data_IF_939197489303
#
_entry.id   IF_939197489303
#
_cell.length_a   1.000
_cell.length_b   1.000
_cell.length_c   1.000
_cell.angle_alpha   90.00
_cell.angle_beta   90.00
_cell.angle_gamma   90.00
#
_symmetry.space_group_name_H-M   'P 1'
#
loop_
_entity.id
_entity.type
_entity.pdbx_description
1 polymer ?
#
# COMPACT_ATOMS: atom_id res chain seq x y z
N UNK A 1 -44.73 -39.71 7.83
CA UNK A 1 -43.52 -40.33 8.02
C UNK A 1 -42.45 -40.46 6.58
N UNK A 2 -43.00 -39.26 5.79
CA UNK A 2 -41.78 -39.49 4.66
C UNK A 2 -41.15 -37.81 4.42
N UNK A 3 -41.66 -36.45 5.19
CA UNK A 3 -40.99 -35.72 5.33
C UNK A 3 -40.07 -35.47 6.73
N UNK A 4 -40.02 -36.00 7.31
CA UNK A 4 -38.87 -35.85 8.48
C UNK A 4 -37.26 -36.76 7.97
N UNK A 5 -37.59 -37.86 7.36
CA UNK A 5 -36.17 -38.48 6.41
C UNK A 5 -35.68 -37.86 5.91
N UNK A 6 -36.28 -36.78 4.59
CA UNK A 6 -36.01 -35.36 3.76
C UNK A 6 -35.22 -34.58 4.42
N UNK A 7 -35.98 -33.83 5.55
CA UNK A 7 -35.03 -33.20 6.47
C UNK A 7 -34.09 -33.53 7.22
N UNK A 8 -33.73 -34.99 7.94
CA UNK A 8 -33.02 -35.28 8.37
C UNK A 8 -31.75 -35.46 7.34
N UNK A 9 -31.69 -36.16 5.99
CA UNK A 9 -31.12 -36.47 5.17
C UNK A 9 -30.20 -35.14 4.78
N UNK A 10 -31.42 -33.80 4.50
CA UNK A 10 -30.45 -32.88 4.67
C UNK A 10 -29.82 -31.85 5.19
N UNK A 11 -30.01 -32.25 6.38
CA UNK A 11 -29.45 -31.64 7.61
C UNK A 11 -28.06 -32.17 7.85
N UNK A 12 -27.82 -33.59 7.39
CA UNK A 12 -26.65 -34.19 6.84
C UNK A 12 -25.92 -34.02 6.20
N UNK A 13 -26.36 -33.66 4.85
CA UNK A 13 -25.58 -33.25 3.82
C UNK A 13 -25.38 -31.74 4.09
N UNK A 14 -25.99 -30.78 4.13
CA UNK A 14 -25.31 -29.80 4.81
C UNK A 14 -24.34 -29.77 5.63
N UNK A 15 -24.23 -30.56 6.73
CA UNK A 15 -22.77 -30.09 7.78
C UNK A 15 -21.26 -30.96 6.90
N UNK A 16 -21.87 -32.00 6.24
CA UNK A 16 -20.82 -32.32 5.66
C UNK A 16 -20.26 -31.73 4.67
N UNK A 17 -20.94 -30.77 3.96
CA UNK A 17 -20.58 -29.53 3.40
C UNK A 17 -20.05 -28.44 3.90
N UNK A 18 -19.75 -28.06 5.00
CA UNK A 18 -19.27 -27.38 5.92
C UNK A 18 -17.86 -27.74 6.47
N UNK A 19 -17.64 -29.19 6.30
CA UNK A 19 -16.42 -29.81 7.07
C UNK A 19 -15.50 -30.13 5.92
N UNK A 20 -15.19 -30.01 4.89
CA UNK A 20 -14.15 -29.89 3.79
C UNK A 20 -13.86 -28.51 3.17
N UNK A 21 -14.06 -27.20 3.96
CA UNK A 21 -13.87 -26.14 3.77
C UNK A 21 -12.02 -25.68 4.27
N UNK A 22 -11.40 -26.74 4.87
CA UNK A 22 -10.27 -27.01 5.04
C UNK A 22 -9.37 -25.82 4.06
N UNK A 23 -9.24 -25.12 3.53
CA UNK A 23 -8.62 -24.56 2.79
C UNK A 23 -7.08 -25.39 2.80
N UNK A 24 -6.93 -26.01 1.71
CA UNK A 24 -5.80 -27.07 2.01
C UNK A 24 -4.88 -25.76 1.62
N UNK A 25 -3.91 -25.84 2.60
CA UNK A 25 -3.15 -24.98 2.50
C UNK A 25 -1.86 -25.74 1.38
N UNK A 26 -1.14 -25.28 -0.24
CA UNK A 26 -1.12 -25.64 -0.95
C UNK A 26 0.28 -26.09 -0.34
N UNK A 27 0.97 -27.56 -0.24
CA UNK A 27 1.91 -28.29 -0.02
C UNK A 27 2.41 -28.08 -1.22
N UNK A 28 4.11 -27.37 -1.17
CA UNK A 28 4.77 -27.38 -2.20
C UNK A 28 6.45 -28.58 -2.04
N UNK A 29 6.11 -29.13 -3.48
CA UNK A 29 7.18 -29.78 -3.59
C UNK A 29 8.78 -29.55 -3.63
N UNK A 30 9.39 -30.71 -3.19
CA UNK A 30 10.81 -30.72 -3.04
C UNK A 30 10.74 -30.33 -4.84
N UNK A 31 11.81 -29.67 -5.14
CA UNK A 31 12.23 -28.88 -6.16
C UNK A 31 11.57 -27.66 -7.27
N UNK A 32 10.02 -27.24 -6.56
CA UNK A 32 9.57 -26.42 -6.79
C UNK A 32 10.30 -24.79 -6.47
N UNK A 33 9.88 -24.14 -7.45
CA UNK A 33 10.61 -22.68 -7.39
C UNK A 33 9.84 -22.03 -6.51
N UNK A 34 9.51 -21.31 -5.60
CA UNK A 34 8.80 -20.23 -4.79
C UNK A 34 8.88 -19.25 -4.60
N UNK A 35 8.05 -18.13 -4.15
CA UNK A 35 8.52 -16.81 -3.32
C UNK A 35 7.97 -17.12 -2.25
N UNK A 36 9.25 -16.08 -1.05
CA UNK A 36 9.32 -16.10 0.33
C UNK A 36 8.48 -15.09 0.25
N UNK A 37 7.62 -14.28 0.80
CA UNK A 37 7.05 -13.29 0.95
C UNK A 37 7.65 -12.11 2.41
N UNK A 38 7.89 -11.46 2.31
CA UNK A 38 8.49 -10.42 3.77
C UNK A 38 8.03 -8.74 3.40
N UNK A 39 6.80 -8.78 3.10
CA UNK A 39 5.68 -7.62 3.35
C UNK A 39 6.37 -6.49 4.54
N UNK A 40 6.40 -5.17 4.28
CA UNK A 40 6.69 -4.43 5.53
C UNK A 40 5.73 -3.49 5.62
N UNK A 41 5.62 -2.61 7.09
CA UNK A 41 4.59 -1.93 7.01
C UNK A 41 4.96 -0.56 6.06
N UNK A 42 6.11 0.14 5.43
CA UNK A 42 6.16 0.81 4.72
C UNK A 42 6.48 -0.30 3.23
N UNK A 43 5.21 -0.12 2.12
CA UNK A 43 5.68 -1.33 1.28
C UNK A 43 7.16 -0.44 0.65
N UNK A 44 8.09 0.65 0.57
CA UNK A 44 9.22 0.87 0.02
C UNK A 44 9.98 -0.22 0.68
N UNK A 45 9.65 -1.28 2.05
CA UNK A 45 10.77 -1.54 2.83
C UNK A 45 10.50 -3.09 2.48
N UNK A 46 9.60 -3.35 1.47
CA UNK A 46 8.78 -4.88 1.28
C UNK A 46 10.28 -5.50 0.63
N UNK A 47 10.52 -6.98 0.98
CA UNK A 47 11.54 -7.73 0.95
C UNK A 47 10.91 -9.42 0.06
N UNK A 48 11.57 -9.69 -0.64
CA UNK A 48 11.60 -11.39 -1.12
C UNK A 48 12.41 -12.66 -1.23
N UNK A 49 12.53 -13.65 -1.12
CA UNK A 49 13.46 -14.49 -1.61
C UNK A 49 11.99 -15.23 -2.83
N UNK A 50 13.33 -15.44 -4.13
CA UNK A 50 12.81 -16.55 -4.86
C UNK A 50 13.90 -17.76 -4.62
N UNK A 51 13.93 -18.94 -4.41
CA UNK A 51 14.22 -20.37 -3.96
C UNK A 51 13.29 -21.65 -4.70
N UNK A 52 14.21 -22.61 -4.50
CA UNK A 52 13.85 -23.94 -4.37
C UNK A 52 13.36 -24.64 -3.26
N UNK A 53 12.42 -25.36 -3.43
CA UNK A 53 11.72 -25.83 -2.05
C UNK A 53 12.66 -26.76 -1.64
N UNK A 54 13.51 -27.53 -0.86
CA UNK A 54 14.19 -28.28 -0.38
C UNK A 54 13.54 -29.66 0.24
N UNK A 55 12.70 -29.03 1.08
CA UNK A 55 11.52 -29.91 2.16
C UNK A 55 11.16 -29.64 2.90
N UNK A 56 10.03 -29.47 3.22
CA UNK A 56 8.99 -29.23 4.28
C UNK A 56 9.40 -30.06 5.62
N UNK A 57 9.63 -29.25 6.54
CA UNK A 57 10.05 -29.64 7.96
C UNK A 57 9.12 -30.06 8.97
N UNK A 58 8.69 -30.80 10.30
CA UNK A 58 7.91 -31.14 10.57
C UNK A 58 7.08 -29.93 11.35
N UNK A 59 6.94 -29.02 11.05
CA UNK A 59 6.55 -27.45 12.02
C UNK A 59 5.90 -26.99 11.09
N UNK A 60 5.45 -28.01 9.89
CA UNK A 60 4.96 -26.85 8.58
C UNK A 60 5.88 -26.46 7.46
N UNK A 61 7.00 -25.66 7.93
CA UNK A 61 7.84 -24.69 7.34
C UNK A 61 8.61 -25.20 6.57
N UNK A 62 9.45 -24.41 5.60
CA UNK A 62 9.91 -24.79 4.65
C UNK A 62 11.33 -24.44 4.26
N UNK A 63 12.30 -25.42 4.17
CA UNK A 63 13.58 -25.31 4.05
C UNK A 63 13.77 -25.09 2.33
N UNK A 64 13.91 -23.78 2.42
CA UNK A 64 14.53 -23.21 0.75
C UNK A 64 15.96 -23.26 0.38
N UNK A 65 16.22 -23.31 -0.69
CA UNK A 65 17.61 -22.87 -1.29
C UNK A 65 17.22 -21.33 -2.00
N UNK A 66 18.20 -20.51 -1.78
CA UNK A 66 17.86 -18.91 -2.12
C UNK A 66 18.90 -19.37 -3.74
N UNK A 67 17.57 -18.70 -4.48
CA UNK A 67 18.31 -18.29 -5.86
C UNK A 67 18.47 -16.91 -6.00
N UNK A 68 17.50 -16.18 -5.53
CA UNK A 68 17.47 -14.64 -5.38
C UNK A 68 17.19 -13.90 -4.25
N UNK A 69 17.33 -12.60 -3.91
CA UNK A 69 16.68 -11.93 -2.90
C UNK A 69 16.68 -10.40 -3.26
N UNK A 70 15.32 -9.70 -3.17
CA UNK A 70 15.01 -8.45 -3.48
C UNK A 70 14.80 -7.78 -2.31
N UNK A 71 15.38 -6.56 -2.05
CA UNK A 71 14.72 -5.70 -0.81
C UNK A 71 14.64 -4.43 -1.23
N UNK A 72 13.62 -4.18 -0.91
CA UNK A 72 12.96 -2.34 -0.99
C UNK A 72 12.77 -2.19 -2.60
N UNK A 73 13.19 -0.43 -2.98
CA UNK A 73 12.50 -0.07 -4.54
C UNK A 73 13.75 -0.62 -5.49
N UNK A 74 13.87 -1.88 -5.08
CA UNK A 74 15.27 -2.55 -6.07
C UNK A 74 13.97 -3.67 -7.14
N UNK A 75 12.47 -2.96 -6.69
CA UNK A 75 11.84 -3.82 -8.28
C UNK A 75 12.13 -2.92 -9.02
N UNK A 76 12.61 -3.64 -9.94
CA UNK A 76 13.06 -2.95 -11.34
C UNK A 76 11.68 -2.41 -12.02
N UNK A 77 11.85 -0.82 -12.32
CA UNK A 77 11.02 -0.33 -12.76
C UNK A 77 9.45 -0.87 -13.20
N UNK A 78 8.85 -0.64 -12.54
CA UNK A 78 7.03 -0.77 -12.59
C UNK A 78 7.02 -0.02 -14.07
N UNK A 79 6.27 -1.36 -15.15
CA UNK A 79 4.84 -1.07 -15.64
C UNK A 79 4.90 -2.61 -16.54
N UNK A 80 4.02 -3.72 -15.59
CA UNK A 80 3.16 -4.66 -16.21
C UNK A 80 4.36 -6.28 -16.50
N UNK A 81 3.72 -7.20 -15.51
CA UNK A 81 4.57 -8.13 -15.88
C UNK A 81 4.07 -9.21 -17.06
N UNK A 82 4.93 -9.65 -17.75
CA UNK A 82 4.94 -10.36 -18.98
C UNK A 82 4.53 -11.43 -18.86
N UNK A 83 4.18 -12.57 -19.59
CA UNK A 83 4.26 -13.61 -19.50
C UNK A 83 5.62 -14.36 -20.64
N UNK A 84 5.94 -15.55 -20.52
CA UNK A 84 6.43 -16.37 -21.08
C UNK A 84 5.88 -17.51 -21.64
N UNK A 85 5.76 -18.39 -22.79
CA UNK A 85 4.91 -19.38 -22.70
C UNK A 85 5.55 -20.58 -22.34
N UNK A 86 4.88 -21.63 -22.40
CA UNK A 86 5.10 -22.98 -22.11
C UNK A 86 6.94 -23.94 -22.60
N UNK A 87 7.68 -22.77 -23.37
CA UNK A 87 8.84 -23.43 -24.24
C UNK A 87 9.70 -22.12 -24.09
N UNK A 88 9.99 -21.85 -23.26
CA UNK A 88 10.63 -20.42 -22.68
C UNK A 88 11.05 -19.28 -23.56
N UNK A 89 10.45 -19.63 -24.50
CA UNK A 89 10.79 -18.31 -25.69
C UNK A 89 10.11 -16.61 -25.17
N UNK A 90 10.85 -15.46 -24.97
CA UNK A 90 10.39 -14.25 -25.27
C UNK A 90 9.65 -13.79 -26.37
N UNK A 91 8.23 -14.08 -25.89
CA UNK A 91 7.37 -13.41 -26.60
C UNK A 91 7.71 -11.85 -26.89
N UNK A 92 6.95 -10.66 -27.65
CA UNK A 92 7.26 -9.56 -27.06
C UNK A 92 6.33 -9.12 -26.21
N UNK A 93 6.78 -9.65 -25.19
CA UNK A 93 6.17 -10.14 -23.96
C UNK A 93 7.53 -9.65 -22.45
N UNK A 94 7.50 -8.51 -22.21
CA UNK A 94 9.05 -8.34 -21.27
C UNK A 94 9.28 -9.23 -20.09
N UNK A 95 10.14 -9.81 -20.71
CA UNK A 95 11.17 -10.49 -19.55
C UNK A 95 12.17 -8.92 -18.71
N UNK A 96 11.92 -9.33 -17.52
CA UNK A 96 12.61 -8.61 -16.38
C UNK A 96 14.16 -8.84 -16.53
N UNK A 97 14.71 -7.70 -16.65
CA UNK A 97 16.30 -7.93 -16.67
C UNK A 97 16.66 -8.22 -15.03
N UNK A 98 17.45 -9.65 -14.71
CA UNK A 98 18.11 -9.60 -13.13
C UNK A 98 19.07 -8.51 -12.99
N UNK A 99 18.88 -7.69 -11.65
CA UNK A 99 19.88 -7.06 -11.75
C UNK A 99 21.04 -7.47 -10.31
N UNK A 100 21.94 -6.68 -10.25
CA UNK A 100 23.63 -7.47 -10.25
C UNK A 100 23.82 -7.01 -8.71
N UNK A 101 23.09 -5.90 -7.71
CA UNK A 101 23.11 -5.63 -6.43
C UNK A 101 22.69 -6.21 -5.80
N UNK A 102 22.35 -6.90 -4.69
CA UNK A 102 21.57 -8.02 -3.72
C UNK A 102 22.41 -7.97 -2.27
N UNK A 103 21.97 -7.07 -1.65
CA UNK A 103 21.86 -6.41 -0.35
C UNK A 103 21.70 -7.02 1.34
N UNK A 104 22.01 -7.84 1.45
CA UNK A 104 22.62 -9.56 1.69
C UNK A 104 21.96 -10.71 2.23
N UNK A 105 21.50 -11.47 1.37
CA UNK A 105 22.06 -13.19 2.10
C UNK A 105 23.26 -13.13 1.28
N UNK A 106 23.96 -14.16 2.60
CA UNK A 106 25.50 -14.73 1.96
C UNK A 106 25.22 -15.52 0.74
N UNK A 107 25.68 -15.60 -0.45
CA UNK A 107 25.99 -16.74 -1.53
C UNK A 107 24.65 -17.18 -1.94
N UNK A 108 24.77 -17.58 -3.13
CA UNK A 108 24.09 -18.28 -4.10
C UNK A 108 23.68 -19.43 -3.34
N UNK A 109 22.41 -20.05 -3.41
CA UNK A 109 22.60 -21.78 -2.69
C UNK A 109 22.52 -22.02 -1.18
N UNK A 110 22.90 -20.68 -0.61
CA UNK A 110 22.11 -21.05 1.29
C UNK A 110 21.21 -21.58 1.54
N UNK A 111 20.52 -22.17 2.72
CA UNK A 111 19.60 -22.84 2.61
C UNK A 111 18.63 -22.15 4.27
N UNK A 112 17.42 -21.71 4.13
CA UNK A 112 16.83 -21.52 5.20
C UNK A 112 15.52 -22.01 5.71
N UNK A 113 15.23 -21.94 6.45
CA UNK A 113 14.07 -22.03 7.52
C UNK A 113 12.93 -21.18 7.09
N UNK A 114 11.58 -21.27 6.36
CA UNK A 114 11.09 -19.70 6.66
C UNK A 114 9.61 -20.23 6.70
N UNK A 115 8.50 -19.64 7.11
CA UNK A 115 7.58 -19.68 7.62
C UNK A 115 6.52 -19.65 6.36
N UNK A 116 6.07 -21.36 6.72
CA UNK A 116 5.06 -22.14 5.62
C UNK A 116 4.01 -20.59 4.99
N UNK A 117 3.60 -19.63 6.20
CA UNK A 117 2.87 -18.85 5.65
C UNK A 117 3.60 -17.51 5.48
N UNK A 118 4.65 -17.58 5.09
CA UNK A 118 4.93 -16.51 4.25
C UNK A 118 5.80 -17.15 2.68
N UNK A 119 5.26 -18.52 2.56
CA UNK A 119 5.80 -19.27 1.15
C UNK A 119 4.29 -19.25 0.48
N UNK A 120 4.94 -18.60 -1.60
CA UNK A 120 3.56 -18.65 -2.16
C UNK A 120 4.59 -19.30 -3.27
N UNK A 121 3.05 -19.14 -4.28
CA UNK A 121 3.54 -19.51 -5.50
C UNK A 121 4.77 -18.31 -6.69
N UNK A 122 5.48 -18.93 -7.22
CA UNK A 122 6.66 -17.81 -7.77
C UNK A 122 5.62 -16.63 -8.41
N UNK A 123 4.82 -17.44 -9.59
CA UNK A 123 4.03 -16.43 -10.29
C UNK A 123 2.99 -15.20 -9.29
N UNK A 124 1.95 -15.98 -8.62
CA UNK A 124 1.16 -15.56 -7.60
C UNK A 124 2.10 -14.26 -6.73
N UNK A 125 2.82 -14.32 -6.33
CA UNK A 125 4.10 -13.44 -5.05
C UNK A 125 4.39 -12.09 -5.73
N UNK A 126 5.10 -12.38 -6.93
CA UNK A 126 5.55 -11.52 -7.71
C UNK A 126 4.32 -10.99 -8.14
N UNK A 127 3.28 -10.92 -8.53
CA UNK A 127 2.07 -10.51 -9.24
C UNK A 127 1.50 -9.51 -7.86
N UNK A 128 1.44 -9.94 -6.55
CA UNK A 128 0.88 -9.22 -5.64
C UNK A 128 1.90 -8.41 -5.19
N UNK A 129 3.03 -8.55 -4.96
CA UNK A 129 4.55 -7.52 -4.57
C UNK A 129 4.64 -6.50 -5.60
N UNK A 130 4.20 -6.64 -7.35
CA UNK A 130 4.03 -5.49 -8.50
C UNK A 130 3.10 -5.06 -7.45
N UNK A 131 1.99 -4.99 -7.39
CA UNK A 131 0.97 -4.42 -7.18
C UNK A 131 0.75 -3.64 -5.82
N UNK A 132 1.35 -4.13 -4.73
CA UNK A 132 1.85 -3.54 -3.40
C UNK A 132 2.55 -1.98 -4.09
N UNK A 133 3.91 -2.68 -4.97
CA UNK A 133 4.59 -1.45 -5.50
C UNK A 133 4.09 -0.27 -6.14
N UNK A 134 2.72 -1.12 -6.95
CA UNK A 134 2.32 -0.18 -8.10
C UNK A 134 1.20 0.82 -6.99
N UNK A 135 0.53 0.86 -5.74
CA UNK A 135 0.19 1.84 -4.81
C UNK A 135 0.72 2.42 -4.67
N UNK A 136 2.31 2.07 -3.77
CA UNK A 136 3.25 2.74 -3.33
C UNK A 136 3.55 3.61 -4.43
N UNK A 137 4.18 3.60 -5.62
CA UNK A 137 4.20 4.56 -7.00
C UNK A 137 3.58 5.39 -6.99
N UNK A 138 2.01 5.03 -6.77
CA UNK A 138 0.94 6.06 -6.90
C UNK A 138 0.87 6.99 -5.77
N UNK A 139 0.68 6.61 -4.43
CA UNK A 139 0.93 7.04 -3.46
C UNK A 139 2.55 8.37 -3.63
N UNK A 140 3.38 7.67 -3.97
CA UNK A 140 4.86 8.53 -4.13
C UNK A 140 4.63 9.87 -5.10
N UNK A 141 3.70 9.77 -6.18
CA UNK A 141 3.90 10.22 -7.14
C UNK A 141 2.93 11.66 -7.10
N UNK A 142 1.53 11.12 -6.28
CA UNK A 142 1.04 12.63 -5.75
C UNK A 142 1.49 13.39 -4.78
N UNK A 143 2.77 12.75 -3.86
CA UNK A 143 3.28 13.22 -2.94
C UNK A 143 4.65 14.01 -3.93
N UNK A 144 4.97 13.78 -4.66
CA UNK A 144 6.16 14.70 -5.36
C UNK A 144 4.96 15.08 -6.50
N UNK A 145 3.74 15.21 -6.65
CA UNK A 145 2.97 15.95 -7.98
C UNK A 145 3.37 15.93 -9.08
N UNK A 146 4.13 14.57 -9.23
CA UNK A 146 4.91 14.15 -10.98
C UNK A 146 4.24 12.57 -10.76
N UNK A 147 4.06 12.70 -12.49
CA UNK A 147 2.49 13.23 -12.78
C UNK A 147 1.65 13.74 -12.13
N UNK A 148 0.73 14.94 -12.13
CA UNK A 148 -0.28 14.79 -11.39
C UNK A 148 -1.30 14.00 -11.77
N UNK A 149 -1.70 13.72 -10.77
CA UNK A 149 -2.65 12.50 -10.17
C UNK A 149 -4.30 13.00 -10.46
N UNK A 150 -5.23 12.19 -11.63
CA UNK A 150 -6.33 12.57 -11.36
C UNK A 150 -7.00 12.19 -10.81
N UNK A 151 -8.43 12.68 -10.32
CA UNK A 151 -9.38 12.06 -9.21
C UNK A 151 -9.34 10.59 -9.26
N UNK A 152 -9.92 10.18 -10.52
CA UNK A 152 -10.40 9.03 -10.76
C UNK A 152 -9.37 7.89 -10.52
N UNK A 153 -7.84 8.26 -10.58
CA UNK A 153 -7.02 7.26 -10.17
C UNK A 153 -6.54 7.31 -9.00
N UNK A 154 -7.16 8.02 -7.90
CA UNK A 154 -7.27 7.69 -6.32
C UNK A 154 -8.29 6.48 -6.45
N UNK A 155 -9.79 6.39 -7.28
CA UNK A 155 -10.60 5.56 -7.07
C UNK A 155 -10.28 4.30 -7.21
N UNK A 156 -9.23 4.27 -8.14
CA UNK A 156 -9.07 2.60 -8.78
C UNK A 156 -7.59 2.36 -7.91
N UNK A 157 -6.66 3.52 -7.17
CA UNK A 157 -5.66 2.81 -6.26
C UNK A 157 -6.56 2.25 -5.09
N UNK A 158 -8.11 3.20 -4.19
CA UNK A 158 -8.65 2.75 -3.39
C UNK A 158 -9.16 1.34 -3.59
N UNK A 159 -9.93 1.16 -4.69
CA UNK A 159 -9.98 -0.36 -5.00
C UNK A 159 -9.16 -1.49 -5.26
N UNK A 160 -8.67 -0.67 -5.48
CA UNK A 160 -6.67 -1.71 -5.98
C UNK A 160 -6.35 -1.84 -4.51
N UNK A 161 -6.39 -1.13 -3.81
CA UNK A 161 -5.68 -1.48 -2.10
C UNK A 161 -6.46 -2.52 -1.22
N UNK A 162 -8.12 -2.33 -1.16
CA UNK A 162 -9.28 -3.31 -1.04
C UNK A 162 -8.92 -4.37 -1.70
N UNK A 163 -8.70 -4.67 -2.91
CA UNK A 163 -8.43 -6.24 -3.48
C UNK A 163 -7.09 -6.62 -3.27
N UNK A 164 -6.06 -5.97 -2.91
CA UNK A 164 -4.54 -6.79 -2.63
C UNK A 164 -4.66 -7.17 -0.97
N UNK A 165 -5.74 -6.52 -0.35
CA UNK A 165 -5.95 -6.90 1.87
C UNK A 165 -4.92 -6.18 2.28
N UNK A 166 -4.77 -4.59 0.81
CA UNK A 166 -4.22 -3.05 2.03
C UNK A 166 -5.09 -2.26 1.97
N UNK A 167 -6.10 -2.62 2.67
CA UNK A 167 -6.96 -1.39 3.05
C UNK A 167 -6.90 -0.31 4.03
N UNK A 168 -5.78 -0.95 4.72
CA UNK A 168 -5.20 0.23 5.64
C UNK A 168 -4.42 1.40 5.01
N UNK A 169 -4.27 1.00 3.54
CA UNK A 169 -3.50 2.49 2.60
C UNK A 169 -5.08 3.59 2.52
N UNK A 170 -6.02 3.41 2.47
CA UNK A 170 -7.42 3.70 2.37
C UNK A 170 -7.52 5.02 2.86
N UNK A 171 -7.50 5.03 4.05
CA UNK A 171 -7.55 6.75 4.96
C UNK A 171 -6.55 7.78 4.40
N UNK A 172 -5.19 6.94 4.00
CA UNK A 172 -4.47 8.00 2.89
C UNK A 172 -4.23 8.22 1.94
N UNK A 173 -5.17 7.45 0.89
CA UNK A 173 -5.54 8.18 -0.26
C UNK A 173 -6.75 8.74 -0.54
N UNK A 174 -7.74 8.47 0.92
CA UNK A 174 -8.55 10.11 0.88
C UNK A 174 -8.43 10.84 1.01
N UNK A 175 -7.44 11.20 1.97
CA UNK A 175 -7.19 12.29 2.52
C UNK A 175 -6.51 13.09 1.55
N UNK A 176 -5.74 12.19 0.14
CA UNK A 176 -4.82 12.36 -0.84
C UNK A 176 -5.37 13.10 -2.25
N UNK A 177 -6.63 12.67 -2.14
CA UNK A 177 -8.22 12.93 -3.04
C UNK A 177 -8.36 14.04 -2.52
N UNK A 178 -9.04 14.37 -1.77
CA UNK A 178 -9.45 15.56 -0.97
C UNK A 178 -8.93 16.91 -1.07
N UNK A 179 -6.99 16.37 -0.81
CA UNK A 179 -5.86 17.65 -1.00
C UNK A 179 -5.89 17.67 -2.61
N UNK A 180 -5.93 16.59 -3.49
CA UNK A 180 -6.25 17.16 -5.05
C UNK A 180 -7.64 18.01 -5.33
N UNK A 181 -8.40 17.91 -4.76
CA UNK A 181 -9.92 18.50 -5.01
C UNK A 181 -9.36 19.52 -4.13
N UNK A 182 -8.86 20.21 -3.66
CA UNK A 182 -8.61 21.23 -3.42
C UNK A 182 -8.17 22.45 -4.05
N UNK A 183 -7.35 21.89 -5.02
CA UNK A 183 -6.45 22.78 -5.49
C UNK A 183 -6.62 22.40 -7.48
N UNK A 184 -7.84 21.06 -7.80
CA UNK A 184 -8.14 21.70 -9.29
C UNK A 184 -10.00 21.30 -9.50
N UNK A 185 -10.05 21.72 -10.17
CA UNK A 185 -11.31 21.40 -11.07
C UNK A 185 -11.47 19.75 -11.01
N UNK A 186 -12.53 19.52 -11.01
CA UNK A 186 -12.96 17.77 -11.28
C UNK A 186 -11.73 17.49 -12.35
N UNK A 187 -11.47 15.79 -12.28
CA UNK A 187 -11.01 15.05 -13.47
C UNK A 187 -9.69 15.77 -14.42
N UNK A 188 -9.15 16.49 -15.25
CA UNK A 188 -8.23 16.66 -15.63
C UNK A 188 -8.65 18.60 -15.69
N UNK A 189 -9.21 19.14 -14.82
CA UNK A 189 -9.76 20.65 -14.98
C UNK A 189 -8.51 21.36 -14.23
N UNK A 190 -8.60 23.09 -14.68
CA UNK A 190 -7.77 23.99 -14.74
C UNK A 190 -7.14 24.01 -12.84
N UNK A 191 -6.26 24.05 -12.75
CA UNK A 191 -5.57 24.39 -11.31
C UNK A 191 -6.63 25.74 -10.64
N UNK A 192 -6.88 25.67 -9.68
CA UNK A 192 -7.63 27.17 -8.87
C UNK A 192 -6.40 28.19 -8.62
N UNK A 193 -6.80 29.28 -8.93
CA UNK A 193 -6.21 30.33 -7.74
C UNK A 193 -6.26 30.37 -6.99
N UNK A 194 -4.80 30.98 -6.04
CA UNK A 194 -4.91 30.60 -4.69
C UNK A 194 -6.26 30.57 -3.70
N UNK A 195 -7.06 32.26 -3.94
CA UNK A 195 -8.07 32.34 -3.46
C UNK A 195 -9.51 31.43 -3.48
N UNK A 196 -8.85 30.62 -4.30
CA UNK A 196 -10.33 29.85 -4.65
C UNK A 196 -9.82 28.67 -4.15
N UNK A 197 -8.71 28.05 -4.00
CA UNK A 197 -8.28 26.60 -3.18
C UNK A 197 -8.38 27.04 -1.83
N UNK A 198 -8.09 28.51 -0.75
CA UNK A 198 -7.97 28.65 0.43
C UNK A 198 -9.52 27.90 0.95
N UNK A 199 -10.75 28.37 0.67
CA UNK A 199 -12.23 27.69 0.89
C UNK A 199 -11.67 26.31 0.98
N UNK A 200 -11.26 25.40 0.34
CA UNK A 200 -11.29 24.06 0.37
C UNK A 200 -10.22 23.36 0.87
N UNK A 201 -9.47 24.15 1.11
CA UNK A 201 -7.72 23.70 1.62
C UNK A 201 -8.46 23.75 3.72
N UNK A 202 -9.19 24.97 3.99
CA UNK A 202 -10.10 25.22 5.04
C UNK A 202 -10.74 23.91 5.50
N UNK A 203 -11.46 23.96 4.70
CA UNK A 203 -12.41 22.48 5.27
C UNK A 203 -11.53 21.30 4.77
N UNK A 204 -10.26 21.11 4.96
CA UNK A 204 -9.67 20.11 4.42
C UNK A 204 -8.60 19.73 6.09
N UNK A 205 -8.63 21.06 6.47
CA UNK A 205 -7.95 21.25 7.55
C UNK A 205 -8.82 20.59 8.95
N UNK A 206 -9.98 21.07 8.35
CA UNK A 206 -10.91 20.36 9.11
C UNK A 206 -11.27 19.46 9.80
N UNK A 207 -10.75 18.54 8.74
CA UNK A 207 -11.24 17.17 8.40
C UNK A 207 -9.35 16.36 8.89
N UNK A 208 -8.52 17.00 8.53
CA UNK A 208 -7.53 16.56 9.28
C UNK A 208 -7.22 16.92 10.81
N UNK A 209 -7.68 17.78 11.43
CA UNK A 209 -7.87 18.08 12.43
C UNK A 209 -9.08 16.74 13.55
N UNK A 210 -9.93 16.72 12.80
CA UNK A 210 -11.11 15.78 13.11
C UNK A 210 -9.96 14.29 13.51
N UNK A 211 -9.70 13.53 12.25
CA UNK A 211 -8.61 12.70 12.13
C UNK A 211 -7.37 12.58 13.64
N UNK A 212 -7.00 13.24 13.55
CA UNK A 212 -6.17 13.67 14.97
C UNK A 212 -6.66 13.53 15.65
N UNK A 213 -8.13 13.72 16.30
CA UNK A 213 -8.98 13.98 17.41
C UNK A 213 -9.09 12.68 17.37
N UNK A 214 -9.54 11.85 16.26
CA UNK A 214 -10.49 10.65 16.43
C UNK A 214 -9.23 9.75 17.02
N UNK A 215 -8.23 9.63 16.51
CA UNK A 215 -7.12 8.81 16.37
C UNK A 215 -5.75 9.19 16.90
N UNK A 216 -6.03 9.25 18.66
CA UNK A 216 -4.96 9.85 19.15
C UNK A 216 -3.38 9.05 19.24
N UNK A 217 -3.01 7.82 18.87
CA UNK A 217 -2.36 7.41 18.71
C UNK A 217 -1.53 7.78 17.31
N UNK A 218 -2.26 8.14 16.19
CA UNK A 218 -2.18 8.65 15.63
C UNK A 218 -1.53 10.38 15.13
N UNK A 219 -2.36 11.15 16.30
CA UNK A 219 -1.78 12.80 16.18
C UNK A 219 -0.54 11.80 17.31
N UNK A 220 -0.39 11.47 18.57
CA UNK A 220 0.89 11.27 19.44
C UNK A 220 2.31 11.00 18.16
N UNK A 221 2.07 10.42 17.01
CA UNK A 221 2.90 9.74 16.52
C UNK A 221 3.51 11.44 15.23
N UNK A 222 2.24 11.78 14.71
CA UNK A 222 2.82 12.34 13.61
C UNK A 222 3.14 13.67 14.60
N UNK A 223 3.12 14.17 15.72
CA UNK A 223 3.27 14.92 16.50
C UNK A 223 4.82 15.16 17.10
N UNK A 224 5.55 13.59 17.07
CA UNK A 224 6.65 13.65 17.21
C UNK A 224 8.04 14.41 16.56
N UNK A 225 8.55 14.93 17.08
CA UNK A 225 10.09 15.78 16.36
C UNK A 225 10.79 14.60 16.27
N UNK A 226 11.23 13.65 16.78
CA UNK A 226 11.63 12.50 15.90
C UNK A 226 11.40 11.47 15.68
N UNK A 227 11.27 11.31 14.23
CA UNK A 227 10.44 10.03 13.33
C UNK A 227 11.13 9.37 12.83
N UNK A 228 12.04 8.12 13.68
CA UNK A 228 12.85 7.37 13.25
C UNK A 228 11.80 6.24 13.19
N UNK A 229 11.45 6.22 12.00
CA UNK A 229 10.72 4.86 11.78
C UNK A 229 10.95 3.38 11.48
N UNK A 230 12.73 3.18 11.24
CA UNK A 230 13.49 2.29 11.61
C UNK A 230 13.55 1.58 12.60
N UNK A 231 13.28 2.34 13.93
CA UNK A 231 13.30 1.76 15.30
C UNK A 231 11.68 1.62 15.61
N UNK A 232 10.74 1.55 15.17
CA UNK A 232 9.67 1.93 15.93
C UNK A 232 8.26 0.95 15.01
N UNK A 233 8.13 0.12 15.86
CA UNK A 233 6.54 -0.67 14.89
C UNK A 233 5.54 0.05 14.39
N UNK A 234 5.10 0.79 13.51
CA UNK A 234 4.62 1.73 13.24
C UNK A 234 3.22 0.61 12.29
N UNK A 235 1.99 0.69 12.50
CA UNK A 235 1.18 0.24 11.51
C UNK A 235 1.22 0.74 10.18
N UNK A 236 1.33 0.51 8.87
CA UNK A 236 1.20 0.64 7.70
C UNK A 236 -0.10 1.90 7.31
N UNK A 237 -1.24 1.90 8.10
CA UNK A 237 -1.94 2.99 8.20
C UNK A 237 -1.53 4.29 8.83
N UNK A 238 -1.33 4.22 9.75
CA UNK A 238 -0.20 5.01 10.61
C UNK A 238 0.76 5.65 9.72
N UNK A 239 1.43 4.77 9.14
CA UNK A 239 2.98 5.26 8.59
C UNK A 239 2.30 6.09 7.00
N UNK A 240 1.14 5.68 6.29
CA UNK A 240 0.64 6.34 5.13
C UNK A 240 -0.13 7.40 5.76
N UNK A 241 -0.95 7.74 6.55
CA UNK A 241 -1.57 8.67 7.14
C UNK A 241 -0.64 9.94 7.28
N UNK A 242 0.25 9.60 8.23
CA UNK A 242 1.26 10.50 8.54
C UNK A 242 2.32 11.62 7.61
N UNK A 243 2.32 10.64 6.44
CA UNK A 243 3.12 10.97 5.25
C UNK A 243 2.00 11.83 4.55
N UNK A 244 0.68 11.36 4.02
CA UNK A 244 -0.59 12.45 3.81
C UNK A 244 -0.74 13.75 4.50
N UNK A 245 -0.16 13.62 5.84
CA UNK A 245 -0.31 14.42 6.55
C UNK A 245 0.58 15.73 6.50
N UNK A 246 1.87 15.36 6.28
CA UNK A 246 2.68 16.55 6.22
C UNK A 246 2.81 16.68 4.67
N UNK A 247 2.77 16.43 3.99
CA UNK A 247 2.29 17.01 2.56
C UNK A 247 1.36 17.65 2.49
N UNK A 248 0.28 17.63 3.00
CA UNK A 248 -0.64 18.19 3.24
C UNK A 248 -0.71 19.52 3.92
N UNK A 249 -0.13 19.45 5.27
CA UNK A 249 -0.06 20.58 5.88
C UNK A 249 1.12 21.60 4.84
N UNK A 250 2.42 21.18 4.19
CA UNK A 250 3.32 21.02 3.50
C UNK A 250 2.51 22.28 2.54
N UNK A 251 2.01 21.72 1.83
CA UNK A 251 1.18 22.26 0.90
C UNK A 251 0.34 23.56 0.98
N UNK A 252 -0.78 23.41 2.12
CA UNK A 252 -1.79 24.15 2.36
C UNK A 252 -0.75 25.63 3.42
N UNK A 253 0.59 25.00 4.09
CA UNK A 253 1.18 26.46 4.28
C UNK A 253 1.61 27.04 3.15
N UNK A 254 2.55 26.48 2.11
CA UNK A 254 2.54 27.28 1.19
C UNK A 254 1.46 28.07 0.56
N UNK A 255 0.45 27.89 0.38
CA UNK A 255 -0.73 28.61 -0.04
C UNK A 255 -1.10 29.27 0.93
N UNK A 256 -1.08 29.10 2.04
CA UNK A 256 -1.36 30.48 3.14
C UNK A 256 -0.44 32.08 3.01
N UNK A 257 0.89 31.40 2.63
CA UNK A 257 1.77 32.32 1.87
C UNK A 257 2.32 33.03 0.71
N UNK A 258 0.62 32.98 -0.46
CA UNK A 258 0.68 32.91 -1.90
C UNK A 258 0.07 34.58 -2.19
N UNK A 259 0.50 35.12 -3.23
CA UNK A 259 -0.13 35.96 -3.62
C UNK A 259 -2.06 35.88 -3.22
N UNK A 260 -2.98 37.50 -3.93
CA UNK A 260 -3.89 37.06 -4.64
C UNK A 260 -5.09 36.40 -3.09
N UNK A 261 -4.36 36.80 -1.69
CA UNK A 261 -5.21 36.35 -0.95
C UNK A 261 -6.19 37.25 -0.06
N UNK A 262 -6.02 38.83 -0.44
CA UNK A 262 -6.93 39.54 -0.24
C UNK A 262 -8.30 39.49 -0.93
N UNK A 263 -8.45 38.59 -2.05
CA UNK A 263 -9.84 37.86 -2.46
C UNK A 263 -10.21 36.95 -2.21
N UNK A 264 -9.84 36.60 -0.67
CA UNK A 264 -10.46 35.84 -0.32
C UNK A 264 -11.48 36.40 1.23
N UNK A 265 -11.96 35.93 1.42
CA UNK A 265 -13.55 36.40 2.47
C UNK A 265 -12.49 35.94 3.74
N UNK A 266 -12.00 37.19 4.26
CA UNK A 266 -11.09 37.76 5.76
C UNK A 266 -11.50 36.46 6.67
N UNK A 267 -12.98 36.14 6.87
CA UNK A 267 -13.01 34.96 8.11
C UNK A 267 -12.97 33.51 7.37
N UNK A 268 -12.62 33.18 6.46
CA UNK A 268 -12.26 32.05 5.51
C UNK A 268 -10.59 32.07 6.18
N UNK A 269 -9.86 33.07 5.72
CA UNK A 269 -8.38 33.17 5.49
C UNK A 269 -8.05 33.23 7.37
N UNK A 270 -8.51 33.91 8.18
CA UNK A 270 -8.09 33.89 9.08
C UNK A 270 -8.78 32.69 10.02
N UNK A 271 -9.86 31.30 9.86
CA UNK A 271 -10.08 30.54 10.07
C UNK A 271 -9.16 29.55 9.71
N UNK A 272 -8.57 29.60 8.26
CA UNK A 272 -7.79 28.48 7.51
C UNK A 272 -6.26 28.67 8.33
N UNK A 273 -5.31 29.93 8.73
CA UNK A 273 -4.60 30.26 9.45
C UNK A 273 -4.52 29.59 10.73
N UNK A 274 -5.74 29.81 11.33
CA UNK A 274 -5.99 29.08 12.56
C UNK A 274 -5.43 27.85 12.81
N UNK A 275 -6.78 26.71 11.91
CA UNK A 275 -5.95 25.78 11.86
C UNK A 275 -4.80 25.39 11.60
N UNK A 276 -4.25 25.98 10.71
CA UNK A 276 -2.56 25.53 10.36
C UNK A 276 -2.03 25.99 11.59
N UNK A 277 -2.65 26.95 12.27
CA UNK A 277 -0.96 27.04 13.76
C UNK A 277 -1.62 25.80 14.64
N UNK A 278 -3.12 25.68 14.50
CA UNK A 278 -3.01 24.27 15.60
C UNK A 278 -2.52 22.87 14.90
N UNK A 279 -2.55 22.91 13.81
CA UNK A 279 -1.73 21.84 13.11
C UNK A 279 -0.36 21.67 13.24
N UNK A 280 0.04 22.70 13.57
CA UNK A 280 2.10 23.17 14.12
C UNK A 280 2.83 23.79 12.75
N UNK A 281 1.97 24.39 12.07
CA UNK A 281 2.72 25.12 10.48
C UNK A 281 2.74 26.67 10.94
N UNK A 282 3.84 27.10 10.34
CA UNK A 282 4.13 28.66 10.76
C UNK A 282 3.46 29.34 9.50
N UNK A 283 2.78 29.99 9.93
CA UNK A 283 1.93 31.47 9.17
C UNK A 283 2.19 32.36 9.44
#
# INVERSE_FOLDING_TARGET
MKIDFFKSVLWVCLTFLTLNATAWAKDFLPGETVMVAYPANNIKDDAYIIGLVRQQVKNGDYQISVLDYVKGHDYGISCVPIRENELGQATNEVVWEMWTDRTQLFGKGMQYIVPQANVRKLQTGQFDFIERNNLYITFSRWKSNAPIMTLDQFDIAMAKAKSLGLSELVPALVLAKKERESYYEPGIGRPYWPYEAVPKLNDLMADVITTLKSDKQLNQLWRQKSRDWKNKTISTQHYFLIEALDKILFDASYESAEDDLDKVDPAVLKQFRERLRILGAKV
#
